data_IF_075399365424
#
_entry.id   IF_075399365424
#
_cell.length_a   1.000
_cell.length_b   1.000
_cell.length_c   1.000
_cell.angle_alpha   90.00
_cell.angle_beta   90.00
_cell.angle_gamma   90.00
#
_symmetry.space_group_name_H-M   'P 1'
#
loop_
_entity.id
_entity.type
_entity.pdbx_description
1 polymer ?
#
# COMPACT_ATOMS: atom_id res chain seq x y z
N UNK A 1 0.28 17.35 9.97
CA UNK A 1 0.52 15.67 8.90
C UNK A 1 0.53 14.93 9.84
N UNK A 2 -0.78 14.33 9.52
CA UNK A 2 -0.97 12.82 10.39
C UNK A 2 0.24 12.28 10.59
N UNK A 3 1.09 11.59 11.39
CA UNK A 3 2.16 10.16 11.39
C UNK A 3 1.31 9.04 10.83
N UNK A 4 2.17 8.47 10.03
CA UNK A 4 1.91 7.08 9.64
C UNK A 4 2.20 6.12 10.66
N UNK A 5 1.58 5.13 10.95
CA UNK A 5 1.53 4.26 11.32
C UNK A 5 1.17 2.98 11.17
N UNK A 6 1.67 1.87 11.86
CA UNK A 6 0.71 0.10 11.39
C UNK A 6 0.78 0.29 13.04
N UNK A 7 -0.72 -0.26 12.82
CA UNK A 7 -1.46 -1.17 14.54
C UNK A 7 -1.30 -2.57 13.76
N UNK A 8 -0.72 -3.20 14.78
CA UNK A 8 -0.58 -4.75 14.43
C UNK A 8 -0.79 -4.99 15.79
N UNK A 9 -2.51 -5.85 16.37
CA UNK A 9 -2.67 -6.57 17.37
C UNK A 9 -2.22 -8.55 16.77
N UNK A 10 -2.26 -8.58 17.89
CA UNK A 10 -1.78 -10.64 17.79
C UNK A 10 -2.86 -10.91 18.71
N UNK A 11 -2.98 -11.45 18.82
CA UNK A 11 -4.59 -12.87 19.66
C UNK A 11 -4.10 -14.15 19.87
N UNK A 12 -4.46 -14.51 21.04
CA UNK A 12 -3.76 -15.84 21.45
C UNK A 12 -3.69 -17.04 20.56
N UNK A 13 -5.57 -17.37 19.82
CA UNK A 13 -5.48 -17.93 18.99
C UNK A 13 -4.44 -18.19 17.92
N UNK A 14 -3.20 -17.29 17.55
CA UNK A 14 -2.24 -16.88 16.23
C UNK A 14 -2.72 -15.98 14.79
N UNK A 15 -4.17 -15.63 15.26
CA UNK A 15 -4.54 -14.68 14.47
C UNK A 15 -3.87 -13.13 14.36
N UNK A 16 -3.06 -12.62 13.41
CA UNK A 16 -2.93 -11.18 13.39
C UNK A 16 -3.89 -10.35 12.67
N UNK A 17 -3.81 -9.03 12.67
CA UNK A 17 -4.62 -7.96 12.69
C UNK A 17 -4.00 -6.67 12.57
N UNK A 18 -4.29 -6.04 11.13
CA UNK A 18 -3.09 -4.97 11.20
C UNK A 18 -3.96 -3.87 10.39
N UNK A 19 -3.47 -2.48 10.54
CA UNK A 19 -4.69 -1.26 10.28
C UNK A 19 -3.38 -0.64 9.94
N UNK A 20 -3.42 0.30 8.91
CA UNK A 20 -2.96 1.48 8.09
C UNK A 20 -3.20 2.54 8.71
N UNK A 21 -2.98 3.60 9.71
CA UNK A 21 -2.97 5.20 10.34
C UNK A 21 -2.56 5.84 9.54
N UNK A 22 -2.93 7.12 8.44
CA UNK A 22 -2.54 8.25 8.15
C UNK A 22 -1.78 8.10 6.90
N UNK A 23 -2.22 6.90 6.05
CA UNK A 23 -1.61 6.45 4.97
C UNK A 23 -3.08 6.25 4.25
N UNK A 24 -2.78 6.73 2.55
CA UNK A 24 -4.08 7.19 1.52
C UNK A 24 -4.08 6.72 0.29
N UNK A 25 -5.02 5.72 -0.25
CA UNK A 25 -4.85 5.76 -1.46
C UNK A 25 -4.33 3.81 -1.45
N UNK A 26 -3.99 3.83 -2.32
CA UNK A 26 -2.97 2.49 -2.91
C UNK A 26 -1.61 2.26 -1.62
N UNK A 27 -1.10 2.83 -0.97
CA UNK A 27 -0.02 2.95 0.07
C UNK A 27 -0.40 1.68 0.88
N UNK A 28 -1.83 1.84 1.28
CA UNK A 28 -2.67 1.56 2.54
C UNK A 28 -2.11 -0.11 2.13
N UNK A 29 -1.97 -0.78 0.70
CA UNK A 29 -1.98 -2.21 0.58
C UNK A 29 -0.39 -2.29 1.19
N UNK A 30 0.37 -1.88 1.21
CA UNK A 30 2.38 -2.00 0.78
C UNK A 30 2.85 -2.76 2.00
N UNK A 31 2.16 -3.02 3.09
CA UNK A 31 2.45 -3.03 3.91
C UNK A 31 1.80 -4.81 4.49
N UNK A 32 0.85 -5.12 3.58
CA UNK A 32 0.42 -6.67 3.36
C UNK A 32 1.70 -7.49 3.44
N UNK A 33 2.36 -7.52 2.21
CA UNK A 33 3.24 -8.49 1.51
C UNK A 33 4.36 -8.35 2.35
N UNK A 34 4.84 -7.14 3.16
CA UNK A 34 5.79 -6.76 4.29
C UNK A 34 5.48 -8.03 5.43
N UNK A 35 4.09 -7.98 5.89
CA UNK A 35 3.87 -8.74 7.10
C UNK A 35 3.51 -10.17 6.97
N UNK A 36 3.10 -10.32 5.65
CA UNK A 36 3.00 -11.77 4.95
C UNK A 36 4.27 -12.63 4.90
N UNK A 37 5.49 -11.65 4.66
CA UNK A 37 7.08 -12.15 4.71
C UNK A 37 6.83 -12.04 5.55
N UNK A 38 7.53 -11.09 6.60
CA UNK A 38 8.20 -11.50 8.37
C UNK A 38 7.08 -11.99 9.20
N UNK A 39 5.80 -12.82 8.89
CA UNK A 39 5.28 -13.51 9.65
C UNK A 39 4.81 -14.77 9.05
N UNK A 40 5.54 -15.03 7.68
CA UNK A 40 5.40 -16.49 7.10
C UNK A 40 4.14 -17.05 7.06
N UNK A 41 3.11 -15.73 6.62
CA UNK A 41 1.93 -16.11 7.00
C UNK A 41 0.86 -15.88 5.75
N UNK A 42 -0.53 -15.66 5.45
CA UNK A 42 -1.18 -15.37 4.51
C UNK A 42 -2.37 -14.50 4.92
N UNK A 43 -2.45 -13.38 3.96
CA UNK A 43 -3.95 -12.56 4.37
C UNK A 43 -4.97 -13.21 3.83
N UNK A 44 -5.97 -13.59 4.83
CA UNK A 44 -7.54 -14.36 5.09
C UNK A 44 -8.12 -13.11 4.33
N UNK A 45 -8.46 -11.91 4.98
CA UNK A 45 -10.05 -10.73 4.78
C UNK A 45 -8.73 -9.77 4.93
N UNK A 46 -9.14 -8.96 4.12
CA UNK A 46 -9.29 -7.02 4.22
C UNK A 46 -10.65 -6.60 4.22
N UNK A 47 -10.33 -5.07 4.69
CA UNK A 47 -11.40 -4.33 4.41
C UNK A 47 -11.16 -2.71 4.27
N UNK A 48 -11.21 -2.02 3.19
CA UNK A 48 -11.19 -0.86 3.13
C UNK A 48 -11.68 0.06 3.92
N UNK A 49 -10.78 1.44 4.08
CA UNK A 49 -11.61 2.14 5.00
C UNK A 49 -11.65 3.41 3.88
N UNK A 50 -12.16 4.90 4.70
CA UNK A 50 -12.44 5.93 3.84
C UNK A 50 -11.22 6.37 3.34
N UNK A 51 -9.75 6.32 4.07
CA UNK A 51 -8.63 6.56 3.29
C UNK A 51 -7.95 6.14 2.27
N UNK A 52 -8.62 4.38 1.99
CA UNK A 52 -8.10 4.22 0.92
C UNK A 52 -8.79 4.51 -0.17
N UNK A 53 -9.88 5.34 -0.13
CA UNK A 53 -10.92 5.76 -1.69
C UNK A 53 -10.09 7.00 -1.51
N UNK A 54 -9.59 7.69 -0.48
CA UNK A 54 -8.75 9.20 -0.68
C UNK A 54 -7.46 9.08 -1.30
N UNK A 55 -7.76 9.52 -2.64
CA UNK A 55 -6.21 9.14 -3.94
C UNK A 55 -6.01 10.80 -3.29
N UNK A 56 -4.38 10.19 -3.18
CA UNK A 56 -3.33 11.45 -2.75
C UNK A 56 -2.85 12.11 -4.59
N UNK A 57 -2.75 13.07 -4.38
CA UNK A 57 -2.82 13.62 -6.29
C UNK A 57 -1.11 13.32 -6.24
N UNK A 58 -0.13 12.68 -5.49
CA UNK A 58 1.17 12.56 -5.64
C UNK A 58 1.68 11.06 -6.52
N UNK A 59 0.72 10.24 -6.72
CA UNK A 59 1.24 9.09 -7.69
C UNK A 59 1.00 9.37 -9.24
N UNK A 60 1.23 10.52 -9.14
CA UNK A 60 0.86 10.76 -11.16
C UNK A 60 2.17 11.43 -11.15
N UNK A 61 4.06 11.00 -11.69
CA UNK A 61 4.57 11.39 -12.34
C UNK A 61 5.81 9.77 -12.06
N UNK A 62 5.19 9.38 -13.95
CA UNK A 62 6.03 8.07 -14.00
C UNK A 62 5.73 8.01 -15.61
N UNK A 63 5.57 9.01 -16.47
CA UNK A 63 5.80 8.96 -17.84
C UNK A 63 7.11 8.78 -18.51
N UNK A 64 7.25 7.60 -18.76
CA UNK A 64 8.42 7.05 -19.19
C UNK A 64 7.87 7.52 -21.10
N UNK A 65 8.73 9.15 -21.20
CA UNK A 65 8.65 9.34 -22.18
C UNK A 65 9.46 8.38 -23.44
N UNK A 66 9.20 7.71 -24.33
CA UNK A 66 10.02 6.96 -25.11
C UNK A 66 9.91 8.19 -26.35
N UNK A 67 11.38 8.09 -26.27
CA UNK A 67 11.83 8.64 -27.30
C UNK A 67 11.64 7.91 -28.54
N UNK A 68 10.80 8.08 -29.52
CA UNK A 68 10.75 7.21 -30.86
C UNK A 68 10.37 8.22 -31.62
N UNK A 69 11.63 9.01 -32.44
CA UNK A 69 11.39 9.93 -33.49
C UNK A 69 13.07 10.18 -34.02
N UNK A 70 13.83 9.98 -34.58
CA UNK A 70 13.57 9.95 -36.36
C UNK A 70 14.51 8.92 -37.05
N UNK A 71 14.20 8.11 -37.85
CA UNK A 71 14.79 7.33 -39.13
C UNK A 71 14.57 8.89 -40.23
N UNK A 72 15.48 9.67 -40.54
CA UNK A 72 15.03 10.65 -41.37
C UNK A 72 15.50 11.73 -42.06
N UNK A 73 16.96 11.31 -42.88
CA UNK A 73 17.45 11.99 -43.33
C UNK A 73 18.88 11.15 -44.09
#
# INVERSE_FOLDING_TARGET
MTEKQLVVQVRRDGTVTAETVGMQGAECLDYIAVLEHILEAQTTESAFTDDYYRTTAEQSTDVVAEDRDALGR
#
